data_IF_405441052042
#
_entry.id   IF_405441052042
#
_cell.length_a   1.000
_cell.length_b   1.000
_cell.length_c   1.000
_cell.angle_alpha   90.00
_cell.angle_beta   90.00
_cell.angle_gamma   90.00
#
_symmetry.space_group_name_H-M   'P 1'
#
loop_
_entity.id
_entity.type
_entity.pdbx_description
1 polymer ?
#
# COMPACT_ATOMS: atom_id res chain seq x y z
N UNK A 1 -18.74 -3.07 8.82
CA UNK A 1 -17.58 -2.92 8.27
C UNK A 1 -16.24 -2.86 8.55
N UNK A 2 -15.53 -4.10 7.51
CA UNK A 2 -14.22 -4.90 8.12
C UNK A 2 -13.44 -4.22 7.93
N UNK A 3 -12.24 -3.48 8.52
CA UNK A 3 -11.47 -2.92 8.91
C UNK A 3 -10.08 -3.58 8.71
N UNK A 4 -9.34 -3.93 7.72
CA UNK A 4 -7.89 -4.54 7.50
C UNK A 4 -7.17 -3.71 7.29
N UNK A 5 -5.67 -3.81 7.91
CA UNK A 5 -4.27 -3.38 8.27
C UNK A 5 -3.70 -4.35 7.18
N UNK A 6 -2.67 -3.88 5.87
CA UNK A 6 -1.21 -4.72 5.71
C UNK A 6 -0.61 -4.32 5.61
N UNK A 7 0.74 -4.56 5.73
CA UNK A 7 1.80 -3.75 5.87
C UNK A 7 3.09 -4.85 4.87
N UNK A 8 3.58 -4.04 4.21
CA UNK A 8 4.70 -4.80 3.36
C UNK A 8 6.33 -4.29 3.96
N UNK A 9 6.99 -4.98 3.89
CA UNK A 9 8.43 -4.11 4.02
C UNK A 9 8.97 -3.94 2.66
N UNK A 10 9.77 -3.09 2.20
CA UNK A 10 10.16 -2.42 1.00
C UNK A 10 11.47 -2.67 0.73
N UNK A 11 12.30 -3.04 -0.96
CA UNK A 11 13.29 -3.13 -0.76
C UNK A 11 14.01 -2.13 -0.85
N UNK A 12 13.15 -1.23 -1.52
CA UNK A 12 14.47 0.49 -1.32
C UNK A 12 13.01 1.45 -0.54
N UNK A 13 13.47 2.97 -0.25
CA UNK A 13 12.71 3.56 0.32
C UNK A 13 11.84 3.94 -1.19
N UNK A 14 11.00 4.45 -1.35
CA UNK A 14 10.06 5.10 -2.52
C UNK A 14 10.39 6.58 -2.92
N UNK A 15 10.62 6.62 -4.22
CA UNK A 15 10.91 7.56 -5.09
C UNK A 15 9.56 8.49 -5.23
N UNK A 16 9.77 9.62 -5.41
CA UNK A 16 8.50 10.72 -5.94
C UNK A 16 7.65 10.53 -6.73
N UNK A 17 7.80 9.67 -7.94
CA UNK A 17 7.23 9.34 -8.94
C UNK A 17 6.51 7.96 -8.44
N UNK A 18 6.91 6.96 -7.75
CA UNK A 18 6.56 5.99 -6.78
C UNK A 18 5.12 6.51 -5.49
N UNK A 19 5.20 7.28 -4.63
CA UNK A 19 4.51 8.35 -4.31
C UNK A 19 3.57 8.76 -4.85
N UNK A 20 3.46 9.65 -5.76
CA UNK A 20 2.61 10.16 -7.09
C UNK A 20 1.66 9.09 -7.20
N UNK A 21 1.86 7.63 -7.88
CA UNK A 21 1.14 6.88 -8.09
C UNK A 21 0.20 6.02 -7.08
N UNK A 22 1.19 6.16 -6.01
CA UNK A 22 0.12 5.62 -4.70
C UNK A 22 -0.70 6.96 -4.63
N UNK A 23 -0.83 7.85 -4.46
CA UNK A 23 -1.63 9.14 -4.61
C UNK A 23 -2.72 9.18 -5.11
N UNK A 24 -2.42 8.65 -6.27
CA UNK A 24 -3.45 7.90 -7.69
C UNK A 24 -4.45 7.06 -6.87
N UNK A 25 -3.94 5.79 -5.92
CA UNK A 25 -4.06 5.10 -6.23
C UNK A 25 -5.38 5.05 -4.48
N UNK A 26 -4.96 6.62 -3.92
CA UNK A 26 -5.70 6.87 -2.77
C UNK A 26 -6.89 7.06 -3.20
N UNK A 27 -7.64 7.32 -4.39
CA UNK A 27 -8.90 7.48 -4.54
C UNK A 27 -9.95 6.11 -4.77
N UNK A 28 -8.95 5.16 -4.43
CA UNK A 28 -9.63 3.91 -4.84
C UNK A 28 -10.83 3.07 -3.26
N UNK A 29 -12.05 3.22 -4.03
CA UNK A 29 -13.18 3.22 -3.07
C UNK A 29 -12.50 2.20 -2.06
N UNK A 30 -12.73 2.22 -0.65
CA UNK A 30 -12.79 1.18 0.28
C UNK A 30 -10.98 1.56 0.88
N UNK A 31 -10.47 2.40 0.17
CA UNK A 31 -8.90 2.96 0.86
C UNK A 31 -8.97 3.58 1.47
N UNK A 32 -8.57 3.75 2.59
CA UNK A 32 -8.62 4.79 3.95
C UNK A 32 -7.80 5.54 4.00
N UNK A 33 -6.47 4.60 4.22
CA UNK A 33 -5.18 5.46 4.24
C UNK A 33 -4.14 4.45 4.11
N UNK A 34 -2.79 5.29 3.67
CA UNK A 34 -1.61 4.22 3.66
C UNK A 34 -0.79 5.01 4.42
N UNK A 35 0.24 4.62 5.39
CA UNK A 35 1.54 5.13 5.97
C UNK A 35 2.61 5.03 5.51
N UNK A 36 3.73 5.65 5.55
CA UNK A 36 4.91 5.19 4.62
C UNK A 36 5.71 5.18 6.13
N UNK A 37 6.86 4.35 6.63
CA UNK A 37 7.98 4.71 7.51
C UNK A 37 8.92 4.07 6.94
N UNK A 38 9.97 5.38 6.17
CA UNK A 38 11.13 5.37 5.80
C UNK A 38 12.46 4.57 6.86
N UNK A 39 12.27 5.07 7.11
CA UNK A 39 13.23 4.43 8.95
C UNK A 39 13.47 3.12 8.51
N UNK A 40 11.69 2.07 8.62
CA UNK A 40 11.73 1.01 8.43
C UNK A 40 11.89 0.56 6.82
N UNK A 41 11.66 1.38 6.43
CA UNK A 41 11.23 1.19 4.46
C UNK A 41 9.60 0.47 4.41
N UNK A 42 8.07 0.68 5.20
CA UNK A 42 7.44 0.20 5.59
C UNK A 42 6.29 0.52 4.19
N UNK A 43 5.09 0.41 4.25
CA UNK A 43 4.31 0.43 3.44
C UNK A 43 3.09 0.11 3.91
N UNK A 44 2.30 0.31 5.17
CA UNK A 44 0.93 0.07 5.83
C UNK A 44 -0.16 0.77 5.05
N UNK A 45 -1.43 -0.28 4.60
CA UNK A 45 -2.48 0.04 3.74
C UNK A 45 -3.66 -0.20 4.86
N UNK A 46 -4.73 0.34 5.27
CA UNK A 46 -6.02 0.11 5.89
C UNK A 46 -6.33 0.56 4.73
N UNK A 47 -7.69 -0.53 5.01
CA UNK A 47 -8.78 -0.46 3.57
C UNK A 47 -10.16 -1.09 4.73
N UNK A 48 -11.48 -1.03 3.77
CA UNK A 48 -12.37 -1.87 4.04
C UNK A 48 -12.10 -3.31 3.45
N UNK A 49 -12.45 -4.07 4.09
CA UNK A 49 -12.19 -5.59 3.27
C UNK A 49 -13.10 -6.01 2.69
N UNK A 50 -14.57 -5.66 2.95
CA UNK A 50 -16.25 -5.45 2.21
C UNK A 50 -15.96 -4.72 1.00
N UNK A 51 -15.45 -3.58 0.95
CA UNK A 51 -15.38 -2.86 -0.35
C UNK A 51 -13.81 -3.08 -1.23
N UNK A 52 -12.72 -3.18 -0.58
CA UNK A 52 -11.29 -3.34 -1.36
C UNK A 52 -10.83 -5.04 -0.57
N UNK A 53 -10.18 -5.72 -1.93
CA UNK A 53 -9.54 -6.68 -1.58
C UNK A 53 -8.08 -6.48 -1.44
N UNK A 54 -7.27 -7.52 -0.64
CA UNK A 54 -6.13 -7.89 -0.46
C UNK A 54 -5.04 -7.55 -1.90
N UNK A 55 -5.67 -8.51 -2.93
CA UNK A 55 -5.05 -8.71 -4.84
C UNK A 55 -5.28 -7.13 -5.13
N UNK A 56 -5.92 -6.22 -4.47
CA UNK A 56 -6.07 -5.06 -5.77
C UNK A 56 -4.96 -4.04 -4.68
N UNK A 57 -4.56 -4.26 -3.57
CA UNK A 57 -3.89 -2.98 -2.57
C UNK A 57 -2.32 -3.91 -3.24
N UNK A 58 -2.37 -5.08 -3.42
CA UNK A 58 -1.08 -6.02 -4.35
C UNK A 58 -1.03 -5.47 -5.30
N UNK A 59 -2.05 -5.31 -6.53
CA UNK A 59 -2.09 -5.09 -7.85
C UNK A 59 -1.55 -3.14 -7.54
N UNK A 60 -1.92 -2.73 -6.74
CA UNK A 60 -1.67 -1.08 -6.91
C UNK A 60 0.06 -1.00 -6.81
N UNK A 61 0.52 -1.36 -5.62
CA UNK A 61 2.01 -1.69 -5.40
C UNK A 61 2.68 -1.95 -6.86
N UNK A 62 2.33 -3.39 -7.59
CA UNK A 62 2.53 -3.66 -8.87
C UNK A 62 2.57 -2.59 -10.16
N UNK A 63 1.78 -1.73 -10.24
CA UNK A 63 1.22 -0.70 -10.88
C UNK A 63 2.14 0.13 -10.87
N UNK A 64 2.88 0.95 -9.07
CA UNK A 64 3.28 1.83 -8.86
C UNK A 64 4.71 0.91 -8.96
N UNK A 65 5.59 0.22 -9.20
CA UNK A 65 6.46 -0.87 -9.48
C UNK A 65 7.53 -0.43 -8.27
N UNK A 66 6.84 -1.07 -7.29
CA UNK A 66 7.10 -0.80 -6.09
C UNK A 66 7.50 -2.15 -5.45
N UNK A 67 8.51 -1.96 -5.36
CA UNK A 67 9.54 -3.61 -4.47
C UNK A 67 9.19 -3.89 -3.26
N UNK A 68 8.68 -4.83 -3.21
CA UNK A 68 8.37 -5.48 -1.92
C UNK A 68 9.15 -6.35 -1.39
N UNK A 69 9.66 -6.51 -0.32
CA UNK A 69 10.91 -7.66 0.03
C UNK A 69 9.98 -9.04 0.53
N UNK A 70 8.96 -8.41 1.72
CA UNK A 70 8.38 -8.78 2.29
C UNK A 70 6.49 -8.61 2.98
N UNK A 71 5.59 -9.10 3.17
CA UNK A 71 4.68 -8.68 3.99
C UNK A 71 4.78 -9.28 4.94
N UNK A 72 4.47 -8.72 6.24
CA UNK A 72 4.83 -8.50 7.76
C UNK A 72 3.54 -8.88 8.71
N UNK A 73 2.26 -8.63 8.06
CA UNK A 73 0.80 -9.56 8.92
C UNK A 73 0.15 -9.60 8.08
#
# INVERSE_FOLDING_TARGET
MSLVEVTYELQSPLSDDQLSRLGEFANTYGLRRFRLDDSKKQLSFEYDASRLRETQVARALGQARIAVARRLN
#
